data_IF_283798485513
#
_entry.id   IF_283798485513
#
_cell.length_a   1.000
_cell.length_b   1.000
_cell.length_c   1.000
_cell.angle_alpha   90.00
_cell.angle_beta   90.00
_cell.angle_gamma   90.00
#
_symmetry.space_group_name_H-M   'P 1'
#
loop_
_entity.id
_entity.type
_entity.pdbx_description
1 polymer ?
#
# COMPACT_ATOMS: atom_id res chain seq x y z
N UNK A 1 40.73 -15.44 3.77
CA UNK A 1 40.44 -14.49 2.41
C UNK A 1 39.34 -14.81 1.86
N UNK A 2 38.37 -13.91 1.55
CA UNK A 2 36.63 -14.54 1.37
C UNK A 2 36.62 -14.90 -0.20
N UNK A 3 36.28 -15.20 -0.12
CA UNK A 3 35.97 -16.19 -1.92
C UNK A 3 35.07 -15.16 -2.68
N UNK A 4 35.53 -14.57 -3.69
CA UNK A 4 34.69 -13.77 -4.67
C UNK A 4 33.80 -14.50 -5.44
N UNK A 5 32.62 -14.53 -5.96
CA UNK A 5 31.83 -15.46 -6.56
C UNK A 5 31.11 -13.98 -7.24
N UNK A 6 31.32 -14.54 -9.06
CA UNK A 6 30.69 -13.64 -9.98
C UNK A 6 29.01 -13.78 -9.69
N UNK A 7 28.37 -12.39 -9.34
CA UNK A 7 27.05 -12.06 -9.49
C UNK A 7 26.63 -11.12 -10.57
N UNK A 8 25.44 -11.46 -11.02
CA UNK A 8 24.74 -10.26 -12.15
C UNK A 8 23.56 -9.73 -11.07
N UNK A 9 23.05 -8.47 -10.88
CA UNK A 9 22.01 -7.85 -10.72
C UNK A 9 21.20 -8.07 -11.89
N UNK A 10 19.79 -8.59 -11.73
CA UNK A 10 18.55 -8.23 -12.88
C UNK A 10 17.79 -7.64 -12.54
N UNK A 11 17.39 -7.26 -11.48
CA UNK A 11 16.42 -6.14 -11.25
C UNK A 11 16.96 -4.64 -11.31
N UNK A 12 15.76 -3.89 -10.98
CA UNK A 12 14.44 -4.50 -10.07
C UNK A 12 12.98 -4.91 -11.08
N UNK A 13 12.59 -6.14 -10.47
CA UNK A 13 11.44 -6.91 -11.59
C UNK A 13 10.07 -6.00 -11.42
N UNK A 14 10.12 -4.56 -11.29
CA UNK A 14 8.81 -3.82 -11.48
C UNK A 14 8.43 -4.15 -12.86
N UNK A 15 7.20 -4.05 -12.89
CA UNK A 15 6.71 -3.76 -14.25
C UNK A 15 7.01 -2.69 -15.17
N UNK A 16 7.21 -2.91 -16.83
CA UNK A 16 7.65 -2.09 -17.46
C UNK A 16 7.09 -0.67 -17.68
N UNK A 17 5.99 -0.91 -17.40
CA UNK A 17 4.61 0.39 -17.40
C UNK A 17 5.11 1.37 -16.24
N UNK A 18 6.12 0.92 -15.44
CA UNK A 18 6.27 2.25 -14.32
C UNK A 18 7.69 2.33 -15.13
N UNK A 19 8.12 2.10 -15.56
CA UNK A 19 9.56 1.99 -15.49
C UNK A 19 10.08 2.93 -17.10
N UNK A 20 10.95 1.72 -18.13
CA UNK A 20 10.53 2.23 -19.46
C UNK A 20 10.09 1.99 -20.60
N UNK A 21 8.63 1.38 -19.54
CA UNK A 21 7.41 1.15 -20.56
C UNK A 21 7.74 0.60 -22.16
N UNK A 22 8.63 -0.62 -22.28
CA UNK A 22 9.12 -1.44 -23.73
C UNK A 22 8.29 -2.59 -23.78
N UNK A 23 7.65 -3.00 -22.41
CA UNK A 23 6.72 -3.98 -22.51
C UNK A 23 5.56 -3.58 -22.62
N UNK A 24 4.54 -3.76 -23.69
CA UNK A 24 3.26 -2.93 -23.82
C UNK A 24 2.20 -4.12 -23.01
N UNK A 25 2.30 -4.88 -22.38
CA UNK A 25 1.67 -6.12 -21.44
C UNK A 25 1.87 -6.02 -19.97
N UNK A 26 3.03 -5.91 -20.08
CA UNK A 26 4.13 -5.64 -18.25
C UNK A 26 3.13 -4.26 -17.97
N UNK A 27 2.20 -4.36 -17.07
CA UNK A 27 1.73 -3.24 -16.20
C UNK A 27 0.89 -3.45 -14.78
N UNK A 28 1.36 -4.75 -14.69
CA UNK A 28 0.84 -5.60 -13.14
C UNK A 28 1.32 -6.75 -12.90
N UNK A 29 1.54 -7.03 -11.99
CA UNK A 29 2.27 -8.27 -11.31
C UNK A 29 1.39 -9.51 -11.79
N UNK A 30 1.49 -10.24 -12.31
CA UNK A 30 0.62 -11.23 -13.19
C UNK A 30 0.43 -12.64 -11.87
N UNK A 31 0.86 -11.86 -10.94
CA UNK A 31 0.47 -13.28 -9.77
C UNK A 31 -0.45 -12.61 -8.57
N UNK A 32 -1.48 -12.48 -8.01
CA UNK A 32 -2.00 -12.16 -6.86
C UNK A 32 -2.56 -13.07 -6.48
N UNK A 33 -1.54 -13.41 -4.69
CA UNK A 33 -2.71 -14.31 -4.03
C UNK A 33 -3.78 -13.82 -3.18
N UNK A 34 -4.28 -12.43 -3.20
CA UNK A 34 -5.40 -12.27 -2.58
C UNK A 34 -5.76 -10.98 -3.34
N UNK A 35 -7.18 -11.48 -3.29
CA UNK A 35 -8.25 -10.56 -4.17
C UNK A 35 -8.21 -9.06 -4.02
N UNK A 36 -7.88 -8.48 -5.24
CA UNK A 36 -8.18 -7.18 -4.62
C UNK A 36 -9.80 -6.89 -5.06
N UNK A 37 -9.87 -6.67 -3.71
CA UNK A 37 -12.01 -6.22 -3.37
C UNK A 37 -11.82 -4.56 -4.00
N UNK A 38 -12.41 -4.43 -5.19
CA UNK A 38 -12.92 -3.42 -5.48
C UNK A 38 -11.49 -2.38 -5.40
N UNK A 39 -10.59 -2.35 -6.32
CA UNK A 39 -9.17 -1.57 -6.82
C UNK A 39 -9.35 -0.35 -6.93
N UNK A 40 -10.38 0.53 -7.55
CA UNK A 40 -11.04 1.67 -7.74
C UNK A 40 -11.23 2.19 -6.84
N UNK A 41 -11.26 1.68 -5.46
CA UNK A 41 -11.78 2.48 -4.19
C UNK A 41 -10.69 3.28 -4.35
N UNK A 42 -9.59 2.29 -3.86
CA UNK A 42 -8.24 2.80 -3.60
C UNK A 42 -8.10 4.09 -4.05
N UNK A 43 -7.62 3.94 -5.31
CA UNK A 43 -7.20 4.93 -6.13
C UNK A 43 -8.45 6.13 -6.52
N UNK A 44 -9.59 6.27 -6.38
CA UNK A 44 -10.73 6.92 -6.11
C UNK A 44 -10.59 8.21 -4.82
N UNK A 45 -9.94 7.22 -3.74
CA UNK A 45 -10.13 7.74 -2.21
C UNK A 45 -8.92 8.69 -2.18
N UNK A 46 -7.35 7.90 -2.59
CA UNK A 46 -6.31 8.70 -2.88
C UNK A 46 -5.92 9.57 -3.77
N UNK A 47 -6.65 10.13 -5.49
CA UNK A 47 -7.54 10.98 -5.80
C UNK A 47 -8.14 12.27 -5.47
N UNK A 48 -8.83 11.92 -4.40
CA UNK A 48 -9.66 12.83 -4.01
C UNK A 48 -8.71 13.95 -3.20
N UNK A 49 -7.84 13.39 -2.68
CA UNK A 49 -6.69 14.15 -1.41
C UNK A 49 -5.80 15.10 -1.92
N UNK A 50 -5.17 15.78 -1.53
CA UNK A 50 -3.95 17.44 -2.10
C UNK A 50 -3.05 15.88 -2.35
N UNK A 51 -2.12 16.74 -3.20
CA UNK A 51 -0.62 15.84 -3.55
C UNK A 51 0.09 15.63 -2.44
N UNK A 52 0.83 14.39 -2.32
CA UNK A 52 1.50 14.55 -1.31
C UNK A 52 1.24 14.34 0.33
N UNK A 53 -0.27 13.83 0.38
CA UNK A 53 -0.74 14.26 1.90
C UNK A 53 -1.16 12.78 1.97
N UNK A 54 -1.25 11.68 1.25
CA UNK A 54 -1.63 10.26 1.56
C UNK A 54 0.13 9.79 1.78
N UNK A 55 -0.56 8.99 3.14
CA UNK A 55 0.80 7.90 3.28
C UNK A 55 0.24 6.39 2.84
N UNK A 56 0.75 5.69 2.60
CA UNK A 56 0.59 4.45 2.00
C UNK A 56 1.64 3.42 3.23
N UNK A 57 0.69 2.76 4.18
CA UNK A 57 1.61 1.41 4.63
C UNK A 57 0.97 -0.03 4.89
N UNK A 58 2.01 -0.90 4.57
CA UNK A 58 1.86 -1.99 4.41
C UNK A 58 2.40 -2.89 5.59
N UNK A 59 1.85 -3.03 6.68
CA UNK A 59 2.45 -3.41 8.21
C UNK A 59 1.77 -4.49 8.63
N UNK A 60 2.85 -5.59 8.63
CA UNK A 60 2.01 -6.97 9.22
C UNK A 60 1.57 -7.52 11.06
N UNK A 61 1.91 -6.21 11.44
CA UNK A 61 1.82 -6.34 12.51
C UNK A 61 0.71 -4.90 13.16
N UNK A 62 -0.09 -4.51 13.59
CA UNK A 62 -1.34 -3.55 13.99
C UNK A 62 -1.26 -3.99 15.60
N UNK A 63 -0.83 -3.20 16.43
CA UNK A 63 -0.78 -3.19 17.96
C UNK A 63 -1.25 -2.05 18.23
N UNK A 64 -1.93 -1.69 19.52
CA UNK A 64 -2.35 -0.51 20.22
C UNK A 64 -1.27 0.79 20.56
N UNK A 65 -0.24 0.38 20.43
CA UNK A 65 0.89 1.06 20.07
C UNK A 65 0.99 2.33 18.62
N UNK A 66 0.88 1.31 17.68
CA UNK A 66 0.47 1.85 16.31
C UNK A 66 -0.88 2.32 15.87
N UNK A 67 -1.80 2.12 16.65
CA UNK A 67 -3.04 2.83 17.00
C UNK A 67 -3.06 4.37 17.12
N UNK A 68 -2.61 3.88 18.62
CA UNK A 68 -2.27 5.80 19.09
C UNK A 68 -1.46 6.84 18.21
N UNK A 69 -0.40 6.22 17.84
CA UNK A 69 0.55 6.69 16.31
C UNK A 69 -0.45 7.09 15.66
N UNK A 70 -1.28 6.50 15.15
CA UNK A 70 -2.23 6.85 13.89
C UNK A 70 -3.29 7.68 14.14
N UNK A 71 -3.70 7.83 15.25
CA UNK A 71 -4.56 8.55 15.74
C UNK A 71 -3.80 10.06 16.32
N UNK A 72 -2.87 9.72 16.77
CA UNK A 72 -1.95 11.19 16.71
C UNK A 72 -1.70 11.73 15.41
N UNK A 73 -1.64 11.26 14.44
CA UNK A 73 -1.18 11.70 13.39
C UNK A 73 -2.53 12.95 12.78
N UNK A 74 -2.39 13.80 11.95
CA UNK A 74 -3.46 14.20 11.72
C UNK A 74 -3.01 13.91 9.78
N UNK A 75 -2.00 13.25 9.37
CA UNK A 75 -2.02 12.71 8.16
C UNK A 75 -3.35 11.85 7.72
N UNK A 76 -3.32 11.74 6.55
CA UNK A 76 -4.12 10.79 5.71
C UNK A 76 -3.87 9.91 5.49
N UNK A 77 -4.00 8.34 5.44
CA UNK A 77 -3.64 7.27 5.60
C UNK A 77 -4.32 6.25 5.30
N UNK A 78 -3.74 5.55 3.85
CA UNK A 78 -3.84 4.46 3.36
C UNK A 78 -3.23 2.91 3.65
N UNK A 79 -4.37 2.00 4.28
CA UNK A 79 -3.98 1.21 5.10
C UNK A 79 -4.30 -0.19 4.57
N UNK A 80 -3.17 -1.21 4.81
CA UNK A 80 -3.94 -2.42 3.83
C UNK A 80 -3.80 -3.30 5.05
N UNK A 81 -5.11 -3.97 5.76
CA UNK A 81 -5.45 -4.95 6.71
C UNK A 81 -6.21 -6.01 6.16
N UNK A 82 -5.55 -7.24 6.62
CA UNK A 82 -5.91 -8.45 6.16
C UNK A 82 -6.94 -8.95 7.39
N UNK A 83 -7.33 -10.08 6.69
CA UNK A 83 -8.95 -10.64 7.05
C UNK A 83 -8.25 -11.00 8.85
N UNK A 84 -7.65 -11.61 8.99
CA UNK A 84 -6.57 -12.38 10.32
C UNK A 84 -6.74 -11.08 11.28
N UNK A 85 -6.13 -10.09 10.73
CA UNK A 85 -5.83 -8.86 11.27
C UNK A 85 -6.97 -7.64 11.72
N UNK A 86 -8.12 -7.88 11.14
CA UNK A 86 -8.89 -7.72 11.74
C UNK A 86 -10.01 -7.32 12.76
N UNK A 87 -9.42 -8.86 13.47
CA UNK A 87 -9.94 -9.25 15.12
C UNK A 87 -9.37 -8.59 15.87
N UNK A 88 -8.52 -8.31 15.50
CA UNK A 88 -7.18 -7.33 16.31
C UNK A 88 -6.90 -6.15 16.48
N UNK A 89 -8.34 -5.24 15.82
CA UNK A 89 -8.08 -3.88 15.97
C UNK A 89 -9.46 -3.69 16.89
N UNK A 90 -9.07 -2.44 17.64
CA UNK A 90 -10.05 -1.65 18.63
C UNK A 90 -11.36 -1.27 18.05
N UNK A 91 -12.55 -2.05 18.71
CA UNK A 91 -13.89 -1.80 18.26
C UNK A 91 -14.12 -0.65 17.84
N UNK A 92 -13.69 0.11 17.76
CA UNK A 92 -14.08 1.70 17.17
C UNK A 92 -12.61 2.27 16.39
N UNK A 93 -11.64 1.63 16.09
CA UNK A 93 -11.14 1.57 15.06
C UNK A 93 -11.60 2.27 13.66
N UNK A 94 -12.22 1.20 13.01
CA UNK A 94 -12.94 1.64 12.21
C UNK A 94 -13.63 2.83 12.17
N UNK A 95 -14.54 3.54 12.69
CA UNK A 95 -15.66 4.22 13.40
C UNK A 95 -14.51 5.75 13.20
N UNK A 96 -13.29 5.68 14.36
CA UNK A 96 -12.65 7.01 14.45
C UNK A 96 -11.22 7.33 13.16
N UNK A 97 -11.21 6.20 12.12
CA UNK A 97 -10.82 6.55 11.71
C UNK A 97 -11.11 6.96 9.90
N UNK A 98 -12.56 6.82 9.87
CA UNK A 98 -12.88 6.85 8.23
C UNK A 98 -12.81 7.99 7.83
N UNK A 99 -12.89 9.07 8.31
CA UNK A 99 -12.46 10.59 8.02
C UNK A 99 -10.91 10.92 7.45
N UNK A 100 -10.11 9.90 8.19
CA UNK A 100 -9.03 10.12 8.02
C UNK A 100 -7.79 9.27 7.30
N UNK A 101 -8.39 8.17 7.26
CA UNK A 101 -8.37 7.05 6.42
C UNK A 101 -8.85 6.07 5.52
N UNK A 102 -8.08 5.13 4.64
CA UNK A 102 -8.86 4.12 3.82
C UNK A 102 -8.31 2.87 4.38
N UNK A 103 -9.68 2.09 4.80
CA UNK A 103 -8.74 0.93 4.73
C UNK A 103 -9.54 -0.52 4.31
N UNK A 104 -8.41 -1.29 3.93
CA UNK A 104 -9.14 -1.97 2.26
C UNK A 104 -8.03 -3.56 2.95
N UNK A 105 -8.94 -4.80 2.58
CA UNK A 105 -8.21 -5.84 2.73
C UNK A 105 -6.82 -6.11 1.73
N UNK A 106 -6.98 -5.37 0.56
CA UNK A 106 -5.69 -5.79 -0.09
C UNK A 106 -5.75 -4.03 -1.04
N UNK A 107 -4.65 -3.96 -1.49
CA UNK A 107 -4.72 -2.87 -2.51
C UNK A 107 -4.03 -3.01 -3.73
N UNK A 108 -4.40 -2.60 -5.00
CA UNK A 108 -3.12 -2.09 -6.16
C UNK A 108 -2.20 -1.36 -5.62
N UNK A 109 -0.96 -2.05 -5.17
CA UNK A 109 0.08 -1.49 -4.38
C UNK A 109 0.99 -0.41 -5.67
N UNK A 110 1.46 -1.20 -6.68
CA UNK A 110 1.75 -0.26 -7.75
C UNK A 110 0.98 1.07 -8.02
N UNK A 111 -0.20 1.39 -8.45
CA UNK A 111 -1.25 2.05 -8.98
C UNK A 111 -1.26 3.34 -7.41
N UNK A 112 -1.23 2.61 -6.31
CA UNK A 112 -1.35 3.51 -4.74
C UNK A 112 0.05 3.97 -4.99
N UNK A 113 1.56 3.46 -5.06
CA UNK A 113 2.81 4.23 -5.20
C UNK A 113 2.90 5.11 -5.83
N UNK A 114 2.23 5.25 -7.23
CA UNK A 114 2.29 5.65 -8.71
C UNK A 114 1.55 7.25 -8.22
N UNK A 115 0.64 6.71 -7.46
CA UNK A 115 -0.07 8.12 -6.88
C UNK A 115 0.41 9.31 -6.94
N UNK A 116 0.43 10.65 -7.71
CA UNK A 116 0.70 11.80 -6.49
C UNK A 116 -0.01 12.34 -5.27
N UNK A 117 -1.37 11.53 -4.80
CA UNK A 117 -1.47 11.67 -3.45
C UNK A 117 -0.56 11.30 -2.92
N UNK A 118 0.50 10.13 -2.98
CA UNK A 118 1.22 9.66 -2.04
C UNK A 118 2.70 10.60 -1.52
N UNK A 119 2.71 10.99 -0.88
CA UNK A 119 4.03 11.75 -0.52
C UNK A 119 4.67 11.50 1.14
#
# INVERSE_FOLDING_TARGET
MSKVRPLITIGPTIPSFYLENQLDDDNDYGLNLFNLSYPSICTNWISSKPKGSVHGQTRRKTNGRTYMRIKGKQSLLLRVIRTFEEEKLPKKFMEETYEKGLLVKWSPQLEVLSSDGVG
#
